data_IF_676752068919
#
_entry.id   IF_676752068919
#
_cell.length_a   1.000
_cell.length_b   1.000
_cell.length_c   1.000
_cell.angle_alpha   90.00
_cell.angle_beta   90.00
_cell.angle_gamma   90.00
#
_symmetry.space_group_name_H-M   'P 1'
#
loop_
_entity.id
_entity.type
_entity.pdbx_description
1 polymer ?
#
# COMPACT_ATOMS: atom_id res chain seq x y z
N UNK A 1 28.75 48.22 50.37
CA UNK A 1 27.95 47.32 50.25
C UNK A 1 26.81 47.66 48.37
N UNK A 2 27.32 48.80 48.20
CA UNK A 2 26.29 49.38 46.76
C UNK A 2 27.38 48.82 45.81
N UNK A 3 28.53 48.34 45.69
CA UNK A 3 29.63 47.98 44.77
C UNK A 3 29.44 46.58 44.47
N UNK A 4 29.30 46.48 45.52
CA UNK A 4 29.22 45.05 45.45
C UNK A 4 27.80 43.87 44.37
N UNK A 5 26.78 44.51 44.43
CA UNK A 5 25.87 44.32 43.90
C UNK A 5 25.59 44.44 42.67
N UNK A 6 26.24 45.56 41.99
CA UNK A 6 26.63 46.22 40.47
C UNK A 6 28.04 45.19 39.82
N UNK A 7 28.80 44.59 40.44
CA UNK A 7 29.32 43.64 39.91
C UNK A 7 28.92 42.34 39.80
N UNK A 8 27.90 41.92 40.49
CA UNK A 8 27.21 40.56 40.29
C UNK A 8 26.06 40.27 39.57
N UNK A 9 25.71 41.87 39.10
CA UNK A 9 24.73 42.06 37.90
C UNK A 9 25.43 41.94 37.17
N UNK A 10 26.69 42.70 36.63
CA UNK A 10 27.03 42.67 35.20
C UNK A 10 27.76 41.60 35.31
N UNK A 11 28.27 40.81 35.72
CA UNK A 11 28.41 39.25 35.28
C UNK A 11 27.58 38.23 35.48
N UNK A 12 26.11 38.09 35.93
CA UNK A 12 25.08 37.44 35.51
C UNK A 12 24.26 38.29 33.97
N UNK A 13 24.33 39.02 34.07
CA UNK A 13 23.74 39.92 32.34
C UNK A 13 24.94 39.56 31.06
N UNK A 14 26.17 39.69 31.29
CA UNK A 14 27.18 38.54 30.81
C UNK A 14 26.79 37.62 30.53
N UNK A 15 26.77 36.14 31.59
CA UNK A 15 26.12 35.00 31.08
C UNK A 15 25.01 35.33 30.53
N UNK A 16 23.93 35.74 31.07
CA UNK A 16 23.10 35.33 30.04
C UNK A 16 22.94 35.92 28.88
N UNK A 17 23.50 37.01 28.84
CA UNK A 17 23.32 37.25 27.23
C UNK A 17 24.45 37.10 26.52
N UNK A 18 25.73 36.12 26.92
CA UNK A 18 26.47 34.51 26.53
C UNK A 18 25.60 33.30 25.84
N UNK A 19 24.99 33.31 27.00
CA UNK A 19 24.28 31.95 27.01
C UNK A 19 22.51 32.06 26.13
N UNK A 20 22.40 33.36 25.50
CA UNK A 20 21.13 33.94 24.74
C UNK A 20 21.72 33.87 23.50
N UNK A 21 23.10 34.32 23.22
CA UNK A 21 23.65 34.64 21.97
C UNK A 21 24.60 33.17 21.72
N UNK A 22 24.53 32.24 22.72
CA UNK A 22 24.80 30.86 22.12
C UNK A 22 23.35 30.65 21.84
N UNK A 23 22.62 30.88 21.89
CA UNK A 23 21.69 30.84 20.86
C UNK A 23 21.12 31.18 19.77
N UNK A 24 21.92 31.50 19.03
CA UNK A 24 21.82 32.08 17.67
C UNK A 24 21.64 31.13 16.61
N UNK A 25 20.68 30.73 16.39
CA UNK A 25 20.59 30.01 15.20
C UNK A 25 21.42 29.04 15.00
N UNK A 26 21.67 27.77 15.05
CA UNK A 26 21.67 26.63 14.80
C UNK A 26 20.09 26.54 13.89
N UNK A 27 19.91 27.42 13.30
CA UNK A 27 19.10 27.16 11.56
C UNK A 27 19.80 26.27 11.22
N UNK A 28 19.34 24.43 11.67
CA UNK A 28 19.92 23.86 10.86
C UNK A 28 19.50 24.25 8.93
N UNK A 29 20.14 24.73 8.43
CA UNK A 29 20.08 23.82 7.15
C UNK A 29 19.88 22.69 6.91
N UNK A 30 18.69 22.59 6.50
CA UNK A 30 18.48 21.05 6.58
C UNK A 30 19.46 20.37 5.45
N UNK A 31 20.30 19.88 6.72
CA UNK A 31 21.26 18.77 6.05
C UNK A 31 20.53 17.75 5.25
N UNK A 32 20.83 18.18 4.51
CA UNK A 32 20.58 17.36 3.00
C UNK A 32 21.05 16.30 3.03
N UNK A 33 21.05 15.60 3.94
CA UNK A 33 21.34 13.93 4.37
C UNK A 33 20.17 13.01 3.16
N UNK A 34 21.14 12.45 2.60
CA UNK A 34 20.38 12.04 1.28
C UNK A 34 19.49 10.89 2.00
N UNK A 35 20.50 9.85 2.49
CA UNK A 35 19.75 9.22 3.61
C UNK A 35 18.45 9.14 4.43
N UNK A 36 18.44 10.30 5.00
CA UNK A 36 17.76 10.71 5.82
C UNK A 36 15.88 10.69 4.85
N UNK A 37 16.74 11.40 3.94
CA UNK A 37 15.38 11.74 2.90
C UNK A 37 14.66 10.63 1.87
N UNK A 38 15.81 9.65 2.00
CA UNK A 38 15.27 8.44 1.14
C UNK A 38 14.77 7.68 2.13
N UNK A 39 15.24 7.41 3.35
CA UNK A 39 14.56 6.82 4.83
C UNK A 39 13.02 7.50 4.89
N UNK A 40 12.48 9.07 4.86
CA UNK A 40 11.23 9.37 4.82
C UNK A 40 10.21 8.88 3.67
N UNK A 41 10.79 9.29 2.42
CA UNK A 41 10.34 8.60 1.60
C UNK A 41 9.82 6.77 1.41
N UNK A 42 10.74 6.41 1.71
CA UNK A 42 10.60 5.20 1.96
C UNK A 42 9.53 4.74 3.34
N UNK A 43 9.74 6.08 4.38
CA UNK A 43 8.68 5.56 5.57
C UNK A 43 7.02 6.13 5.16
N UNK A 44 6.70 7.18 3.65
CA UNK A 44 5.73 6.88 3.66
C UNK A 44 4.90 5.91 2.38
N UNK A 45 5.64 4.86 2.21
CA UNK A 45 5.31 3.62 1.15
C UNK A 45 4.91 2.66 2.80
N UNK A 46 3.70 2.84 2.51
CA UNK A 46 2.90 2.06 3.98
C UNK A 46 2.69 0.59 3.92
N UNK A 47 2.51 0.02 2.70
CA UNK A 47 3.13 -1.13 2.54
C UNK A 47 4.58 -2.01 2.78
N UNK A 48 5.49 -0.66 2.92
CA UNK A 48 7.07 -1.49 3.71
C UNK A 48 7.27 -1.04 4.84
N UNK A 49 6.21 -1.36 5.14
CA UNK A 49 6.20 -0.91 7.13
C UNK A 49 5.99 -2.30 7.83
N UNK A 50 5.14 -2.90 7.74
CA UNK A 50 5.05 -4.27 7.71
C UNK A 50 6.10 -5.37 7.07
N UNK A 51 7.07 -5.18 5.96
CA UNK A 51 8.24 -5.88 5.61
C UNK A 51 8.99 -5.08 6.36
N UNK A 52 9.35 -4.21 6.83
CA UNK A 52 10.22 -3.59 7.60
C UNK A 52 10.77 -4.19 9.06
N UNK A 53 9.50 -4.69 9.54
CA UNK A 53 9.42 -5.11 10.92
C UNK A 53 9.28 -6.70 10.76
N UNK A 54 9.19 -7.57 9.82
CA UNK A 54 8.68 -9.01 9.49
C UNK A 54 9.57 -10.03 8.60
N UNK A 55 9.81 -8.59 7.40
CA UNK A 55 10.45 -9.61 6.09
C UNK A 55 11.61 -8.44 5.87
N UNK A 56 12.81 -8.64 6.67
CA UNK A 56 14.00 -8.02 6.63
C UNK A 56 14.81 -7.72 5.24
N UNK A 57 14.55 -9.00 4.76
CA UNK A 57 15.23 -9.48 3.26
C UNK A 57 14.22 -8.27 2.09
N UNK A 58 13.46 -8.48 1.95
CA UNK A 58 12.31 -7.75 0.86
C UNK A 58 12.37 -5.99 1.95
N UNK A 59 12.83 -5.51 3.31
CA UNK A 59 12.69 -4.21 3.17
C UNK A 59 14.22 -3.80 3.06
N UNK A 60 15.33 -4.97 3.22
CA UNK A 60 16.67 -4.93 2.39
C UNK A 60 17.29 -4.24 1.37
N UNK A 61 16.42 -4.78 0.23
CA UNK A 61 16.07 -5.07 -0.82
C UNK A 61 15.55 -3.70 -1.50
N UNK A 62 14.58 -3.05 -1.07
CA UNK A 62 13.93 -1.87 -0.73
C UNK A 62 15.02 -0.78 -1.16
N UNK A 63 15.60 -0.68 0.46
CA UNK A 63 16.11 0.09 0.88
C UNK A 63 17.42 0.18 -0.17
N UNK A 64 18.15 -0.93 -1.01
CA UNK A 64 19.48 -0.82 -1.88
C UNK A 64 18.72 -0.22 -3.07
N UNK A 65 17.31 -0.59 -3.25
CA UNK A 65 17.42 0.53 -4.65
C UNK A 65 17.03 1.90 -4.19
N UNK A 66 16.19 2.15 -3.35
CA UNK A 66 15.99 3.09 -2.74
C UNK A 66 17.84 4.39 -2.85
N UNK A 67 18.54 3.43 -2.43
CA UNK A 67 19.78 4.00 -2.46
C UNK A 67 20.50 4.46 -3.90
N UNK A 68 19.91 3.00 -5.28
CA UNK A 68 20.69 3.64 -6.38
C UNK A 68 19.95 4.50 -7.72
N UNK A 69 18.58 4.55 -6.74
CA UNK A 69 17.45 5.35 -7.57
C UNK A 69 18.21 7.26 -7.69
N UNK A 70 17.67 7.88 -8.58
CA UNK A 70 17.64 9.22 -8.72
C UNK A 70 16.93 9.73 -7.23
N UNK A 71 16.97 10.70 -7.08
CA UNK A 71 15.85 10.93 -5.64
C UNK A 71 15.22 11.90 -5.75
N UNK A 72 14.91 12.02 -7.34
CA UNK A 72 13.21 12.41 -7.55
C UNK A 72 12.25 10.87 -7.92
N UNK A 73 13.01 9.67 -8.61
CA UNK A 73 12.70 8.51 -8.47
C UNK A 73 12.34 7.42 -7.22
N UNK A 74 13.16 7.80 -6.07
CA UNK A 74 12.94 6.37 -5.29
C UNK A 74 11.71 5.59 -4.85
N UNK A 75 10.64 6.61 -4.83
CA UNK A 75 9.28 5.95 -4.87
C UNK A 75 8.81 5.14 -5.48
N UNK A 76 9.12 5.52 -6.70
CA UNK A 76 8.88 4.78 -8.02
C UNK A 76 9.58 3.38 -8.53
N UNK A 77 10.95 3.75 -8.35
CA UNK A 77 12.10 2.80 -8.16
C UNK A 77 11.60 1.64 -7.29
N UNK A 78 11.12 1.81 -5.51
CA UNK A 78 11.36 0.80 -5.21
C UNK A 78 9.70 0.23 -5.29
N UNK A 79 9.04 1.04 -5.52
CA UNK A 79 7.31 0.70 -5.58
C UNK A 79 7.37 -0.52 -7.26
N UNK A 80 8.01 0.02 -7.71
CA UNK A 80 8.22 -0.99 -9.19
C UNK A 80 8.68 -2.36 -8.64
N UNK A 81 9.91 -2.37 -8.18
CA UNK A 81 10.31 -3.83 -7.35
C UNK A 81 9.79 -4.28 -6.57
N UNK A 82 9.24 -3.53 -5.68
CA UNK A 82 8.45 -4.49 -4.81
C UNK A 82 7.06 -4.85 -5.00
N UNK A 83 6.29 -4.24 -6.27
CA UNK A 83 4.92 -4.79 -6.92
C UNK A 83 5.37 -6.82 -6.92
N UNK A 84 6.37 -6.87 -7.77
CA UNK A 84 6.71 -8.23 -7.67
C UNK A 84 6.67 -9.33 -6.72
N UNK A 85 7.52 -8.49 -5.35
CA UNK A 85 7.80 -9.35 -4.36
C UNK A 85 6.33 -9.31 -3.87
N UNK A 86 5.31 -8.56 -3.49
CA UNK A 86 4.09 -8.26 -3.01
C UNK A 86 3.06 -9.07 -3.81
N UNK A 87 2.86 -9.03 -4.88
CA UNK A 87 2.67 -10.25 -5.71
C UNK A 87 2.28 -11.57 -5.27
N UNK A 88 3.73 -11.77 -5.03
CA UNK A 88 4.12 -13.24 -4.65
C UNK A 88 3.53 -14.02 -3.38
N UNK A 89 4.12 -12.80 -2.08
CA UNK A 89 4.15 -13.18 -1.47
C UNK A 89 2.17 -12.64 -0.68
N UNK A 90 1.39 -11.99 -1.03
CA UNK A 90 -0.11 -11.74 -1.21
C UNK A 90 -0.75 -12.63 -1.74
N UNK A 91 -0.77 -12.29 -3.16
CA UNK A 91 -1.48 -12.76 -4.45
C UNK A 91 -1.07 -14.33 -4.73
N UNK A 92 0.00 -15.44 -4.37
CA UNK A 92 0.35 -16.55 -4.91
C UNK A 92 0.59 -17.61 -3.11
N UNK A 93 0.80 -16.55 -2.23
CA UNK A 93 2.03 -17.47 -1.18
C UNK A 93 1.34 -17.52 0.07
N UNK A 94 0.12 -16.67 0.25
CA UNK A 94 -0.54 -15.97 1.41
C UNK A 94 -1.40 -17.49 1.61
N UNK A 95 -2.12 -17.71 2.82
CA UNK A 95 -2.55 -18.52 3.87
C UNK A 95 -4.42 -18.40 3.03
N UNK A 96 -5.41 -19.02 3.27
CA UNK A 96 -6.66 -18.52 2.49
C UNK A 96 -7.16 -17.30 3.67
N UNK A 97 -6.59 -17.71 4.92
CA UNK A 97 -7.06 -16.00 5.87
C UNK A 97 -6.57 -15.00 5.40
N UNK A 98 -5.25 -15.03 5.00
CA UNK A 98 -4.41 -13.90 4.76
C UNK A 98 -5.32 -12.82 2.95
N UNK A 99 -5.31 -14.47 2.24
CA UNK A 99 -6.42 -14.03 1.37
C UNK A 99 -7.53 -13.37 1.77
N UNK A 100 -8.23 -13.89 2.46
CA UNK A 100 -9.93 -12.83 2.85
C UNK A 100 -9.06 -11.92 3.12
N UNK A 101 -8.32 -11.51 4.83
CA UNK A 101 -7.96 -10.12 4.71
C UNK A 101 -7.67 -9.21 3.86
N UNK A 102 -6.65 -9.41 3.26
CA UNK A 102 -6.18 -8.93 1.86
C UNK A 102 -7.39 -8.58 0.78
N UNK A 103 -8.11 -9.65 0.69
CA UNK A 103 -9.40 -9.16 -0.06
C UNK A 103 -10.17 -8.68 0.04
N UNK A 104 -10.56 -8.15 1.98
CA UNK A 104 -11.31 -7.15 2.65
C UNK A 104 -10.49 -5.82 2.14
N UNK A 105 -9.32 -5.44 2.22
CA UNK A 105 -8.46 -4.22 2.53
C UNK A 105 -8.87 -3.71 1.21
N UNK A 106 -8.53 -4.68 -0.17
CA UNK A 106 -8.61 -4.42 -1.36
C UNK A 106 -9.99 -4.04 -2.26
N UNK A 107 -10.99 -4.30 -1.26
CA UNK A 107 -12.11 -4.02 -2.09
C UNK A 107 -12.50 -2.89 -1.30
N UNK A 108 -11.98 -1.94 0.03
CA UNK A 108 -12.11 -1.04 0.15
C UNK A 108 -11.47 0.25 -0.37
N UNK A 109 -9.96 -0.57 -0.83
CA UNK A 109 -9.30 0.72 -1.62
C UNK A 109 -10.00 0.83 -3.01
N UNK A 110 -10.58 0.06 -3.41
CA UNK A 110 -11.76 0.21 -4.80
C UNK A 110 -12.45 1.45 -4.48
N UNK A 111 -13.53 1.49 -3.42
CA UNK A 111 -14.19 2.04 -2.61
C UNK A 111 -13.90 3.44 -2.67
N UNK A 112 -12.87 3.84 -2.29
CA UNK A 112 -12.03 4.93 -1.77
C UNK A 112 -11.59 5.77 -3.37
N UNK A 113 -10.99 4.93 -3.82
CA UNK A 113 -10.61 5.59 -5.00
C UNK A 113 -12.12 6.02 -6.38
N UNK A 114 -13.23 4.89 -5.90
CA UNK A 114 -14.06 5.10 -6.87
C UNK A 114 -14.95 6.36 -6.49
N UNK A 115 -14.98 6.66 -5.22
CA UNK A 115 -15.53 7.97 -5.14
C UNK A 115 -15.01 9.40 -5.73
N UNK A 116 -13.56 8.94 -6.37
CA UNK A 116 -12.94 10.00 -6.95
C UNK A 116 -12.35 9.59 -8.51
N UNK A 117 -13.56 8.97 -8.63
CA UNK A 117 -13.06 8.20 -10.31
C UNK A 117 -11.97 7.75 -10.67
N UNK A 118 -11.24 7.05 -9.34
CA UNK A 118 -9.81 7.09 -10.03
C UNK A 118 -9.30 5.52 -9.23
N UNK A 119 -11.11 4.51 -9.30
CA UNK A 119 -10.56 3.09 -9.01
C UNK A 119 -9.84 2.31 -10.40
N UNK A 120 -10.13 2.81 -11.43
CA UNK A 120 -8.82 1.88 -12.40
C UNK A 120 -7.51 2.12 -12.02
N UNK A 121 -7.01 3.25 -11.55
CA UNK A 121 -5.93 3.04 -10.64
C UNK A 121 -5.18 1.98 -9.81
N UNK A 122 -6.41 1.54 -8.69
CA UNK A 122 -6.17 0.18 -7.61
C UNK A 122 -6.56 -0.67 -8.18
N UNK A 123 -7.76 -0.91 -9.35
CA UNK A 123 -8.15 -2.08 -10.25
C UNK A 123 -7.29 -2.74 -11.01
N UNK A 124 -6.48 -1.83 -11.48
CA UNK A 124 -5.22 -1.75 -12.51
C UNK A 124 -4.00 -1.11 -13.16
N UNK A 125 -3.28 -1.46 -11.71
CA UNK A 125 -2.11 -0.67 -10.93
C UNK A 125 -0.93 -0.19 -12.02
N UNK A 126 -0.61 -1.55 -12.80
CA UNK A 126 0.61 -1.24 -13.87
C UNK A 126 -0.17 -0.65 -15.41
N UNK A 127 -1.35 -0.29 -15.33
CA UNK A 127 -1.68 0.89 -16.70
C UNK A 127 -2.39 2.05 -15.99
N UNK A 128 -2.31 1.95 -14.78
CA UNK A 128 -2.71 3.92 -14.69
C UNK A 128 -1.60 5.09 -14.39
N UNK A 129 -0.01 4.54 -14.53
CA UNK A 129 0.27 5.10 -14.56
C UNK A 129 0.74 6.70 -13.17
N UNK A 130 -0.16 5.95 -12.51
CA UNK A 130 0.10 7.23 -11.18
C UNK A 130 1.23 6.59 -10.32
N UNK A 131 1.57 7.54 -9.54
CA UNK A 131 3.02 7.45 -8.78
C UNK A 131 2.21 6.87 -7.36
N UNK A 132 3.56 6.26 -6.77
CA UNK A 132 2.66 5.69 -5.71
C UNK A 132 1.94 6.61 -4.25
N UNK A 133 2.66 8.03 -4.35
CA UNK A 133 2.06 8.99 -3.65
C UNK A 133 0.36 9.45 -4.06
N UNK A 134 -0.09 9.48 -5.67
CA UNK A 134 -0.86 9.21 -5.84
C UNK A 134 -1.64 8.45 -5.33
N UNK A 135 -1.33 7.55 -5.63
CA UNK A 135 -2.05 6.13 -5.39
C UNK A 135 -2.11 6.15 -3.46
N UNK A 136 -1.41 6.64 -2.82
CA UNK A 136 -1.56 6.51 -1.25
C UNK A 136 -2.88 8.05 -0.97
N UNK A 137 -2.78 9.04 -1.95
CA UNK A 137 -3.76 10.39 -1.80
C UNK A 137 -5.16 9.47 -2.26
N UNK A 138 -5.14 8.60 -2.77
CA UNK A 138 -6.54 7.76 -3.42
C UNK A 138 -7.26 7.31 -2.08
N UNK A 139 -6.38 6.95 -0.65
CA UNK A 139 -6.85 5.94 0.01
C UNK A 139 -7.23 6.20 1.31
N UNK A 140 -8.32 6.09 1.98
CA UNK A 140 -8.61 6.54 3.75
C UNK A 140 -7.13 5.88 4.04
N UNK A 141 -6.92 6.87 5.34
CA UNK A 141 -5.98 6.31 6.16
C UNK A 141 -6.24 5.31 7.03
N UNK A 142 -7.23 5.18 7.34
CA UNK A 142 -8.01 3.41 7.63
C UNK A 142 -7.68 2.31 6.39
N UNK A 143 -7.92 2.45 5.56
CA UNK A 143 -7.95 1.29 4.68
C UNK A 143 -6.30 1.21 3.84
N UNK A 144 -5.39 2.42 3.79
CA UNK A 144 -3.86 2.41 4.53
C UNK A 144 -3.59 0.78 5.51
N UNK A 145 -4.14 1.29 6.21
CA UNK A 145 -3.64 0.85 7.97
C UNK A 145 -4.32 -0.81 7.55
N UNK A 146 -5.67 -0.78 7.16
CA UNK A 146 -6.04 -2.35 7.06
C UNK A 146 -5.40 -3.04 6.13
N UNK A 147 -4.71 -2.34 5.08
CA UNK A 147 -4.08 -2.86 4.28
C UNK A 147 -2.68 -3.56 4.43
N UNK A 148 -2.28 -2.86 5.13
CA UNK A 148 -0.75 -2.54 5.59
C UNK A 148 -0.95 -3.97 7.19
N UNK A 149 -2.25 -4.45 7.85
CA UNK A 149 -2.71 -4.62 8.78
C UNK A 149 -2.78 -6.22 8.12
N UNK A 150 -3.06 -6.37 7.00
CA UNK A 150 -3.49 -7.45 6.18
C UNK A 150 -1.64 -8.30 5.77
N UNK A 151 -1.15 -7.40 5.23
CA UNK A 151 0.04 -7.78 4.91
C UNK A 151 0.69 -8.34 6.38
N UNK A 152 1.08 -7.37 7.12
CA UNK A 152 1.36 -8.11 8.75
C UNK A 152 0.91 -9.80 8.63
N UNK A 153 -0.54 -9.62 9.03
CA UNK A 153 -1.34 -11.30 9.15
C UNK A 153 -0.58 -11.97 8.61
N UNK A 154 -0.20 -11.85 6.90
CA UNK A 154 0.39 -12.69 5.70
C UNK A 154 1.86 -12.79 6.03
N UNK A 155 2.37 -11.91 6.26
CA UNK A 155 4.11 -12.25 6.84
C UNK A 155 4.18 -12.83 8.13
N UNK A 156 3.47 -13.05 9.35
CA UNK A 156 3.57 -13.26 10.28
C UNK A 156 2.73 -15.00 10.56
N UNK A 157 1.70 -15.40 10.01
CA UNK A 157 0.91 -16.40 10.17
C UNK A 157 1.01 -17.39 8.77
N UNK A 158 0.85 -18.51 8.92
CA UNK A 158 1.12 -19.80 7.97
C UNK A 158 -0.25 -20.21 8.56
N UNK A 159 -0.86 -20.70 7.54
CA UNK A 159 -2.43 -21.69 7.98
C UNK A 159 -2.70 -22.50 6.23
N UNK A 160 -3.52 -23.01 6.46
CA UNK A 160 -4.40 -23.97 5.31
C UNK A 160 -4.56 -22.67 3.95
N UNK A 161 -3.68 -23.47 2.62
CA UNK A 161 -3.70 -23.22 1.63
C UNK A 161 -4.77 -24.10 0.55
N UNK A 162 -5.39 -23.31 0.14
CA UNK A 162 -6.56 -23.73 -0.92
C UNK A 162 -5.78 -24.06 -2.30
N UNK A 163 -5.81 -25.47 -2.40
CA UNK A 163 -5.11 -25.89 -4.11
C UNK A 163 -6.11 -25.45 -5.32
N UNK A 164 -5.35 -25.01 -6.07
CA UNK A 164 -6.40 -24.06 -7.25
C UNK A 164 -5.36 -24.78 -8.40
N UNK A 165 -6.65 -25.22 -9.55
CA UNK A 165 -5.76 -25.60 -10.65
C UNK A 165 -5.71 -24.31 -11.48
N UNK A 166 -4.30 -23.83 -11.78
CA UNK A 166 -4.28 -22.52 -13.00
C UNK A 166 -5.22 -21.96 -13.72
N UNK A 167 -5.56 -23.30 -14.48
CA UNK A 167 -6.01 -22.91 -15.82
C UNK A 167 -7.67 -23.24 -15.94
N UNK A 168 -8.17 -23.89 -14.40
CA UNK A 168 -9.78 -24.09 -14.56
C UNK A 168 -10.46 -22.87 -13.28
N UNK A 169 -11.51 -22.48 -13.38
CA UNK A 169 -12.25 -22.11 -12.75
C UNK A 169 -12.71 -22.76 -11.34
N UNK A 170 -12.44 -22.61 -10.38
CA UNK A 170 -13.71 -23.44 -9.11
C UNK A 170 -15.02 -23.35 -9.42
N UNK A 171 -15.51 -24.37 -8.97
CA UNK A 171 -17.07 -24.52 -9.78
C UNK A 171 -17.72 -23.55 -9.24
N UNK A 172 -17.46 -22.52 -8.03
CA UNK A 172 -18.19 -21.57 -7.00
C UNK A 172 -18.22 -20.09 -8.07
N UNK A 173 -16.79 -20.16 -8.98
CA UNK A 173 -16.91 -19.01 -9.64
C UNK A 173 -17.82 -19.38 -10.32
N UNK A 174 -18.30 -20.30 -11.12
CA UNK A 174 -19.86 -20.08 -12.01
C UNK A 174 -20.53 -19.46 -11.20
N UNK A 175 -21.11 -19.70 -10.22
CA UNK A 175 -22.13 -18.68 -9.70
C UNK A 175 -22.25 -17.55 -9.83
N UNK A 176 -20.77 -17.10 -9.09
CA UNK A 176 -20.31 -15.69 -9.02
C UNK A 176 -20.14 -14.91 -10.14
N UNK A 177 -20.09 -15.66 -11.59
CA UNK A 177 -20.09 -15.15 -13.06
C UNK A 177 -21.33 -15.20 -13.48
N UNK A 178 -22.40 -16.19 -13.16
CA UNK A 178 -23.47 -15.92 -13.34
C UNK A 178 -24.44 -14.80 -12.48
N UNK A 179 -24.02 -14.42 -11.22
CA UNK A 179 -24.63 -13.76 -10.64
C UNK A 179 -24.60 -12.00 -11.39
N UNK A 180 -22.65 -11.80 -11.97
CA UNK A 180 -22.43 -10.59 -12.15
C UNK A 180 -23.04 -10.45 -13.91
N UNK A 181 -23.05 -11.88 -14.42
CA UNK A 181 -24.34 -11.55 -16.06
C UNK A 181 -25.68 -11.16 -15.96
N UNK A 182 -26.39 -11.52 -14.69
CA UNK A 182 -27.49 -11.15 -14.36
C UNK A 182 -27.73 -9.68 -13.87
N UNK A 183 -26.29 -9.34 -13.40
CA UNK A 183 -26.34 -7.53 -12.90
C UNK A 183 -25.77 -6.67 -13.86
N UNK A 184 -24.98 -7.09 -14.74
CA UNK A 184 -23.97 -6.10 -15.36
C UNK A 184 -24.55 -6.73 -17.37
N UNK A 185 -25.33 -7.56 -17.05
CA UNK A 185 -25.11 -8.64 -18.42
C UNK A 185 -23.74 -8.47 -19.16
N UNK A 186 -23.86 -8.35 -20.58
CA UNK A 186 -22.37 -8.26 -21.22
C UNK A 186 -21.27 -7.71 -20.69
N UNK A 187 -21.50 -6.36 -19.71
CA UNK A 187 -20.83 -5.71 -19.12
C UNK A 187 -19.89 -6.28 -18.29
N UNK A 188 -20.20 -7.78 -17.66
CA UNK A 188 -19.70 -8.40 -17.10
C UNK A 188 -18.02 -8.87 -17.52
N UNK A 189 -18.04 -9.08 -18.74
CA UNK A 189 -17.09 -9.64 -19.06
C UNK A 189 -15.58 -8.03 -18.99
N UNK A 190 -16.23 -7.27 -18.51
CA UNK A 190 -15.47 -6.22 -18.22
C UNK A 190 -14.25 -6.39 -17.16
N UNK A 191 -14.61 -7.22 -15.96
CA UNK A 191 -13.65 -8.06 -15.08
C UNK A 191 -12.33 -8.02 -16.15
N UNK A 192 -12.16 -8.43 -16.90
CA UNK A 192 -10.57 -8.75 -17.98
C UNK A 192 -9.99 -7.82 -18.45
N UNK A 193 -10.93 -6.52 -19.08
CA UNK A 193 -10.41 -5.67 -19.63
C UNK A 193 -9.50 -4.79 -19.98
N UNK A 194 -8.69 -4.54 -18.45
CA UNK A 194 -7.87 -3.21 -18.46
C UNK A 194 -8.11 -2.25 -19.20
N UNK A 195 -6.96 -1.95 -19.45
CA UNK A 195 -7.00 -0.40 -20.58
C UNK A 195 -7.76 -0.46 -21.38
N UNK A 196 -8.65 -1.50 -21.90
CA UNK A 196 -9.12 -1.88 -23.00
C UNK A 196 -10.68 -1.65 -23.19
N UNK A 197 -10.88 -1.27 -21.76
CA UNK A 197 -12.00 -1.44 -21.19
C UNK A 197 -13.04 -0.14 -21.46
N UNK A 198 -14.12 0.27 -22.12
CA UNK A 198 -14.63 1.29 -23.09
C UNK A 198 -15.11 2.04 -21.71
N UNK A 199 -15.70 1.64 -20.53
CA UNK A 199 -16.16 2.54 -19.64
C UNK A 199 -15.28 1.77 -18.26
N UNK A 200 -14.11 2.63 -17.89
CA UNK A 200 -13.74 2.35 -16.44
C UNK A 200 -14.38 2.28 -15.41
N UNK A 201 -15.47 2.87 -15.04
CA UNK A 201 -16.36 3.21 -13.99
C UNK A 201 -16.69 1.94 -13.67
N UNK A 202 -17.63 1.69 -14.81
CA UNK A 202 -17.85 0.14 -14.91
C UNK A 202 -17.67 -0.90 -14.72
N UNK A 203 -16.28 -0.96 -15.34
CA UNK A 203 -15.57 -2.03 -14.83
C UNK A 203 -15.05 -1.94 -13.14
N UNK A 204 -14.49 -1.04 -12.52
CA UNK A 204 -14.26 -0.91 -11.50
C UNK A 204 -15.60 -1.28 -10.53
N UNK A 205 -16.78 -1.28 -10.88
CA UNK A 205 -18.06 -1.36 -10.13
C UNK A 205 -18.05 -3.31 -10.72
N UNK A 206 -17.46 -3.77 -11.82
CA UNK A 206 -17.62 -5.46 -12.01
C UNK A 206 -16.29 -5.93 -11.08
N UNK A 207 -15.49 -5.31 -11.07
CA UNK A 207 -14.05 -5.77 -10.04
C UNK A 207 -14.70 -5.46 -8.59
N UNK A 208 -15.30 -4.42 -8.01
CA UNK A 208 -15.55 -4.74 -6.64
C UNK A 208 -16.77 -5.73 -6.83
N UNK A 209 -17.51 -6.03 -7.47
CA UNK A 209 -18.96 -6.92 -7.03
C UNK A 209 -17.97 -8.29 -7.05
N UNK A 210 -17.00 -8.72 -8.06
CA UNK A 210 -16.54 -9.80 -8.26
C UNK A 210 -15.96 -10.31 -6.73
N UNK A 211 -15.53 -9.34 -6.69
CA UNK A 211 -14.64 -9.80 -4.81
C UNK A 211 -15.74 -9.66 -3.70
N UNK A 212 -16.76 -9.13 -3.64
CA UNK A 212 -17.79 -9.01 -2.85
C UNK A 212 -18.43 -10.62 -2.82
N UNK A 213 -19.09 -10.79 -4.02
CA UNK A 213 -19.90 -11.93 -4.29
C UNK A 213 -18.59 -13.44 -3.68
N UNK A 214 -17.29 -13.18 -3.97
CA UNK A 214 -16.54 -14.13 -3.77
C UNK A 214 -16.05 -14.29 -2.05
N UNK A 215 -16.32 -13.29 -1.27
CA UNK A 215 -15.77 -12.60 -0.43
C UNK A 215 -17.24 -13.44 1.06
N UNK A 216 -18.32 -13.42 0.23
CA UNK A 216 -19.98 -13.71 0.48
C UNK A 216 -19.92 -15.34 0.59
N UNK A 217 -19.11 -15.60 0.13
CA UNK A 217 -19.55 -17.83 -0.06
C UNK A 217 -18.85 -18.47 1.26
N UNK A 218 -19.18 -19.65 1.63
CA UNK A 218 -18.82 -20.06 2.54
C UNK A 218 -17.10 -20.30 2.56
N UNK A 219 -16.17 -20.30 4.00
CA UNK A 219 -15.00 -20.67 3.98
C UNK A 219 -14.80 -21.79 3.38
N UNK A 220 -15.08 -22.50 2.93
CA UNK A 220 -14.64 -23.66 2.38
C UNK A 220 -14.72 -23.93 0.64
N UNK A 221 -15.37 -22.65 0.65
CA UNK A 221 -14.96 -22.48 -1.24
C UNK A 221 -14.68 -21.00 -1.45
N UNK A 222 -14.55 -20.34 -0.44
CA UNK A 222 -13.67 -18.61 -0.59
C UNK A 222 -12.58 -18.65 -0.71
N UNK A 223 -11.80 -19.57 0.19
CA UNK A 223 -10.10 -19.63 -0.29
C UNK A 223 -9.69 -20.22 -1.41
N UNK A 224 -10.65 -21.00 -2.00
CA UNK A 224 -10.47 -21.48 -3.87
C UNK A 224 -10.70 -20.17 -4.66
N UNK A 225 -11.78 -20.17 -4.71
CA UNK A 225 -11.92 -18.62 -5.24
C UNK A 225 -11.40 -17.22 -5.19
N UNK A 226 -10.53 -16.93 -4.13
CA UNK A 226 -9.98 -15.14 -3.84
C UNK A 226 -8.75 -16.25 -4.69
N UNK A 227 -8.12 -17.15 -4.64
CA UNK A 227 -7.01 -18.00 -4.70
C UNK A 227 -6.82 -17.43 -6.24
N UNK A 228 -7.71 -18.22 -7.03
CA UNK A 228 -7.92 -18.30 -8.38
C UNK A 228 -7.97 -16.82 -9.11
N UNK A 229 -8.76 -16.10 -8.12
CA UNK A 229 -9.01 -14.74 -8.96
C UNK A 229 -7.87 -13.58 -8.32
N UNK A 230 -7.25 -14.02 -7.10
CA UNK A 230 -5.88 -12.93 -7.47
C UNK A 230 -4.75 -13.57 -7.64
N UNK A 231 -4.76 -14.90 -8.66
CA UNK A 231 -4.01 -15.64 -9.13
C UNK A 231 -4.11 -14.91 -10.89
N UNK A 232 -5.13 -14.00 -11.25
CA UNK A 232 -5.51 -13.48 -12.35
C UNK A 232 -5.64 -11.89 -12.04
N UNK A 233 -6.26 -11.65 -11.22
CA UNK A 233 -6.60 -10.17 -11.00
C UNK A 233 -5.70 -9.86 -10.36
N UNK A 234 -4.98 -8.52 -10.80
CA UNK A 234 -4.10 -7.67 -9.70
C UNK A 234 -4.69 -6.37 -9.17
N UNK A 235 -4.31 -7.03 -7.79
CA UNK A 235 -5.06 -6.32 -6.67
C UNK A 235 -3.75 -5.62 -5.95
N UNK A 236 -2.70 -5.53 -5.95
CA UNK A 236 -1.20 -5.38 -5.24
C UNK A 236 -1.14 -3.86 -5.96
N UNK A 237 -1.57 -2.68 -5.42
CA UNK A 237 -1.03 -1.67 -5.56
C UNK A 237 0.21 -0.91 -4.69
N UNK A 238 1.48 -0.35 -4.88
CA UNK A 238 2.50 0.31 -3.93
C UNK A 238 2.09 1.69 -3.52
N UNK A 239 1.63 2.23 -2.63
CA UNK A 239 1.45 3.39 -1.82
C UNK A 239 1.87 3.52 -0.76
#
# INVERSE_FOLDING_TARGET
MRNLFLIVGVIFAIFYGVNRFSQSNSGQIPQNNPIAQREQKLGQLVLLQPLKQHDAKYYDEALQIANSAQPNEVDTAVASSLWWSLRRVIEQQADDQGQYLWAQAYIQQLYDARQADRCFAISFPLYSKNTPQQLHEFLAESTQKQSADALTYILTHSGSRSVVERMQAPAAWLGIAQHLRQEYGADADMINQGEVATDKRKQCDVVIRAFEYSLSLPEQERGKVLRWLLGRHISVAVF
#
